data_IF_559544510620
#
_entry.id   IF_559544510620
#
_cell.length_a   1.000
_cell.length_b   1.000
_cell.length_c   1.000
_cell.angle_alpha   90.00
_cell.angle_beta   90.00
_cell.angle_gamma   90.00
#
_symmetry.space_group_name_H-M   'P 1'
#
loop_
_entity.id
_entity.type
_entity.pdbx_description
1 polymer ?
#
# COMPACT_ATOMS: atom_id res chain seq x y z
N UNK A 1 18.24 17.52 12.35
CA UNK A 1 17.40 17.17 10.68
C UNK A 1 16.23 16.31 11.41
N UNK A 2 15.02 16.24 11.38
CA UNK A 2 14.41 15.15 11.77
C UNK A 2 14.14 13.69 10.96
N UNK A 3 14.56 12.63 11.56
CA UNK A 3 14.97 11.80 11.00
C UNK A 3 13.72 10.96 10.06
N UNK A 4 13.75 10.73 9.07
CA UNK A 4 13.19 10.28 7.64
C UNK A 4 13.27 8.93 7.16
N UNK A 5 12.47 8.21 6.58
CA UNK A 5 12.53 6.80 5.99
C UNK A 5 13.91 6.86 4.66
N UNK A 6 14.22 7.89 4.35
CA UNK A 6 14.77 8.44 3.35
C UNK A 6 16.37 7.64 3.96
N UNK A 7 16.79 7.98 5.33
CA UNK A 7 17.23 8.21 6.39
C UNK A 7 18.27 6.75 6.49
N UNK A 8 17.37 5.67 6.41
CA UNK A 8 17.59 4.10 6.96
C UNK A 8 17.65 3.30 5.53
N UNK A 9 17.88 2.20 5.54
CA UNK A 9 18.27 0.73 4.58
C UNK A 9 17.34 -0.10 6.14
N UNK A 10 15.98 -0.42 5.13
CA UNK A 10 14.97 -1.49 5.78
C UNK A 10 15.26 -3.09 5.29
N UNK A 11 15.55 -3.88 6.20
CA UNK A 11 15.68 -5.21 5.62
C UNK A 11 15.47 -6.48 6.60
N UNK A 12 14.59 -7.22 5.74
CA UNK A 12 14.32 -8.68 7.10
C UNK A 12 15.77 -9.44 6.98
N UNK A 13 15.88 -9.76 7.84
CA UNK A 13 17.39 -11.09 8.52
C UNK A 13 16.78 -12.05 9.26
N UNK A 14 15.94 -13.13 8.52
CA UNK A 14 15.35 -13.92 9.46
C UNK A 14 14.17 -13.07 9.87
N UNK A 15 13.84 -13.50 11.07
CA UNK A 15 12.40 -13.02 11.69
C UNK A 15 12.75 -11.49 12.34
N UNK A 16 13.50 -10.87 12.00
CA UNK A 16 14.00 -9.57 12.45
C UNK A 16 13.62 -8.69 11.29
N UNK A 17 13.42 -7.54 11.66
CA UNK A 17 13.67 -6.25 10.59
C UNK A 17 14.77 -5.71 10.97
N UNK A 18 15.92 -5.65 10.41
CA UNK A 18 17.18 -4.34 10.23
C UNK A 18 16.96 -3.22 10.30
N UNK A 19 17.24 -2.22 10.75
CA UNK A 19 16.91 -0.78 10.19
C UNK A 19 18.16 -0.28 10.52
N UNK A 20 19.44 0.01 9.27
CA UNK A 20 20.95 0.42 9.22
C UNK A 20 20.95 1.86 8.81
N UNK A 21 21.26 2.95 9.75
CA UNK A 21 21.31 4.13 9.58
C UNK A 21 22.45 4.47 8.49
N UNK A 22 21.89 5.08 7.26
CA UNK A 22 22.62 5.48 6.48
C UNK A 22 23.85 6.75 6.67
N UNK A 23 23.54 7.76 7.39
CA UNK A 23 24.53 8.27 8.53
C UNK A 23 26.02 7.77 8.53
N UNK A 24 26.15 7.06 9.30
CA UNK A 24 27.33 6.30 10.33
C UNK A 24 26.94 4.59 10.19
N UNK A 25 26.05 3.97 9.63
CA UNK A 25 26.00 2.71 9.33
C UNK A 25 25.06 2.16 11.15
N UNK A 26 24.74 2.84 11.95
CA UNK A 26 23.93 2.18 13.08
C UNK A 26 22.98 1.09 13.09
N UNK A 27 23.33 0.26 13.60
CA UNK A 27 22.41 -0.81 13.46
C UNK A 27 21.36 -1.12 14.40
N UNK A 28 20.07 -1.22 14.37
CA UNK A 28 18.73 -1.61 14.94
C UNK A 28 18.26 -2.89 14.72
N UNK A 29 17.89 -3.75 15.43
CA UNK A 29 17.23 -5.09 15.01
C UNK A 29 16.01 -5.05 15.99
N UNK A 30 14.44 -5.47 15.19
CA UNK A 30 13.17 -5.10 15.54
C UNK A 30 12.77 -6.41 15.48
N UNK A 31 11.76 -6.60 16.35
CA UNK A 31 10.89 -8.00 16.20
C UNK A 31 9.58 -7.64 16.36
N UNK A 32 8.87 -8.19 15.63
CA UNK A 32 7.18 -8.32 15.86
C UNK A 32 6.82 -6.82 15.90
N UNK A 33 7.65 -6.09 14.76
CA UNK A 33 7.27 -4.78 14.55
C UNK A 33 5.86 -4.74 13.29
N UNK A 34 5.04 -4.42 13.79
CA UNK A 34 4.00 -3.83 12.89
C UNK A 34 4.09 -2.91 12.04
N UNK A 35 4.61 -1.72 12.16
CA UNK A 35 4.91 -0.54 11.60
C UNK A 35 5.68 0.21 12.25
N UNK A 36 6.56 0.66 11.54
CA UNK A 36 7.09 2.30 11.85
C UNK A 36 6.85 3.48 11.63
N UNK A 37 7.00 4.71 12.12
CA UNK A 37 6.92 5.67 12.68
C UNK A 37 7.87 6.69 12.53
N UNK A 38 8.00 7.30 11.31
CA UNK A 38 9.39 8.37 11.32
C UNK A 38 8.49 9.82 12.10
N UNK A 39 10.04 10.54 12.73
CA UNK A 39 9.77 12.22 12.96
C UNK A 39 9.38 12.84 11.69
N UNK A 40 9.51 12.60 10.52
CA UNK A 40 8.68 13.15 9.36
C UNK A 40 7.41 13.18 9.01
N UNK A 41 6.48 12.07 9.72
CA UNK A 41 5.42 11.43 9.24
C UNK A 41 5.25 10.55 8.61
N UNK A 42 6.61 10.23 7.78
CA UNK A 42 6.28 8.85 6.87
C UNK A 42 6.20 7.63 8.20
N UNK A 43 5.85 6.61 7.41
CA UNK A 43 5.30 5.79 7.97
C UNK A 43 5.76 4.61 7.01
N UNK A 44 6.05 3.15 7.63
CA UNK A 44 6.30 1.87 7.24
C UNK A 44 5.47 0.97 7.49
N UNK A 45 4.94 0.01 6.75
CA UNK A 45 3.85 -0.94 7.26
C UNK A 45 4.21 -2.04 6.99
N UNK A 46 4.89 -3.22 8.02
CA UNK A 46 5.06 -4.56 7.99
C UNK A 46 3.90 -5.50 7.69
N UNK A 47 3.63 -6.05 6.92
CA UNK A 47 2.69 -7.05 6.45
C UNK A 47 3.29 -8.71 6.54
N UNK A 48 2.20 -9.34 7.38
CA UNK A 48 2.82 -10.76 7.71
C UNK A 48 2.18 -11.34 6.65
N UNK A 49 1.54 -11.23 5.89
CA UNK A 49 0.95 -11.51 4.91
C UNK A 49 0.85 -10.79 3.65
N UNK A 50 0.00 -11.89 2.59
CA UNK A 50 -0.34 -11.40 0.96
C UNK A 50 -1.52 -10.43 1.45
N UNK A 51 -2.39 -10.65 2.12
CA UNK A 51 -3.53 -9.49 2.00
C UNK A 51 -3.46 -8.79 2.73
N UNK A 52 -2.69 -8.44 4.11
CA UNK A 52 -2.09 -7.21 4.84
C UNK A 52 -1.46 -6.20 3.62
N UNK A 53 -0.51 -6.75 3.29
CA UNK A 53 0.27 -6.21 1.36
C UNK A 53 -0.61 -5.07 1.11
N UNK A 54 -1.84 -6.11 0.46
CA UNK A 54 -2.40 -5.43 -0.21
C UNK A 54 -3.53 -4.51 0.06
N UNK A 55 -3.25 -4.43 1.34
CA UNK A 55 -4.26 -3.30 1.99
C UNK A 55 -3.71 -2.50 2.50
N UNK A 56 -2.14 -2.59 2.60
CA UNK A 56 -1.45 -1.52 3.39
C UNK A 56 -1.28 -0.49 1.66
N UNK A 57 -1.23 -1.33 0.63
CA UNK A 57 -0.99 -0.38 -0.56
C UNK A 57 -2.00 -0.30 -1.04
N UNK A 58 -3.40 -0.43 -0.96
CA UNK A 58 -4.33 0.66 -1.40
C UNK A 58 -4.47 1.28 -0.41
N UNK A 59 -4.12 1.85 0.62
CA UNK A 59 -4.22 3.20 1.88
C UNK A 59 -3.33 3.91 0.38
N UNK A 60 -2.31 3.55 -0.46
CA UNK A 60 -1.55 4.71 -1.26
C UNK A 60 -2.24 4.78 -2.16
N UNK A 61 -3.30 3.71 -2.47
CA UNK A 61 -3.74 3.79 -4.27
C UNK A 61 -4.92 5.06 -3.91
N UNK A 62 -5.91 4.72 -3.12
CA UNK A 62 -7.12 5.30 -2.58
C UNK A 62 -6.79 6.78 -1.86
N UNK A 63 -5.72 6.82 -0.84
CA UNK A 63 -5.19 7.99 -0.32
C UNK A 63 -4.01 8.91 -1.04
N UNK A 64 -3.24 8.32 -1.42
CA UNK A 64 -1.94 9.22 -2.47
C UNK A 64 -0.98 8.97 -0.47
N UNK A 65 -1.05 8.47 0.54
CA UNK A 65 -0.35 8.81 1.27
C UNK A 65 -0.19 7.47 2.66
N UNK A 66 0.92 7.01 2.85
CA UNK A 66 1.25 5.62 3.95
C UNK A 66 0.23 5.78 4.94
N UNK A 67 -0.19 4.54 5.17
CA UNK A 67 -1.76 4.84 6.47
C UNK A 67 -0.67 5.32 7.64
N UNK A 68 -1.83 5.96 8.12
CA UNK A 68 -1.62 5.92 9.95
C UNK A 68 -1.66 4.56 10.38
N UNK A 69 -1.14 5.10 11.82
CA UNK A 69 -0.96 3.91 12.99
C UNK A 69 -2.34 3.36 13.58
N UNK A 70 -3.29 4.30 13.32
CA UNK A 70 -4.73 4.42 13.55
C UNK A 70 -5.34 3.36 12.76
N UNK A 71 -5.19 3.83 11.38
CA UNK A 71 -5.84 3.00 10.02
C UNK A 71 -5.53 2.01 10.10
N UNK A 72 -3.87 1.72 10.25
CA UNK A 72 -3.40 0.54 10.42
C UNK A 72 -3.81 -0.94 10.97
N UNK A 73 -3.81 -0.28 12.36
CA UNK A 73 -4.42 -1.41 13.27
C UNK A 73 -6.25 -1.43 13.22
N UNK A 74 -6.85 -1.19 12.59
CA UNK A 74 -8.18 -0.64 12.51
C UNK A 74 -8.45 -1.61 10.75
N UNK A 75 -7.38 -1.32 9.86
CA UNK A 75 -7.56 -2.35 8.83
C UNK A 75 -7.21 -3.94 9.30
N UNK A 76 -6.12 -4.21 10.07
CA UNK A 76 -6.01 -5.22 10.45
C UNK A 76 -6.67 -5.77 11.56
N UNK A 77 -7.56 -5.35 12.23
CA UNK A 77 -8.80 -5.53 13.01
C UNK A 77 -9.96 -6.00 12.03
N UNK A 78 -9.82 -5.61 11.09
CA UNK A 78 -11.28 -5.78 10.13
C UNK A 78 -11.21 -7.01 8.99
N UNK A 79 -9.50 -7.49 8.60
CA UNK A 79 -9.42 -8.38 8.48
C UNK A 79 -8.96 -9.95 9.32
N UNK A 80 -8.41 -9.77 10.38
CA UNK A 80 -9.18 -10.87 11.67
C UNK A 80 -10.11 -10.87 11.97
N UNK A 81 -11.34 -10.16 12.26
CA UNK A 81 -12.67 -9.72 12.48
C UNK A 81 -13.71 -10.92 11.19
N UNK A 82 -12.47 -11.06 9.92
CA UNK A 82 -13.72 -11.55 8.55
C UNK A 82 -14.51 -10.18 8.41
N UNK A 83 -14.10 -9.04 8.51
CA UNK A 83 -15.15 -8.04 7.76
C UNK A 83 -14.71 -8.43 6.22
N UNK A 84 -16.13 -8.41 5.43
CA UNK A 84 -16.48 -8.37 4.02
C UNK A 84 -14.78 -7.50 3.45
N UNK A 85 -14.52 -7.71 2.13
CA UNK A 85 -13.67 -6.83 1.92
C UNK A 85 -14.12 -5.62 0.99
N UNK A 86 -15.21 -6.23 0.75
CA UNK A 86 -16.40 -4.90 -0.05
C UNK A 86 -16.61 -3.54 0.71
N UNK A 87 -16.78 -4.39 1.99
CA UNK A 87 -17.20 -2.81 2.99
C UNK A 87 -15.54 -2.09 3.49
N UNK A 88 -14.37 -2.87 3.51
CA UNK A 88 -13.10 -2.62 3.48
C UNK A 88 -12.81 -1.63 2.44
N UNK A 89 -13.20 -1.59 1.29
CA UNK A 89 -13.16 -1.25 0.10
C UNK A 89 -14.24 -0.46 -0.18
N UNK A 90 -15.24 -0.17 0.16
CA UNK A 90 -16.43 1.19 0.06
C UNK A 90 -15.75 2.24 1.02
N UNK A 91 -15.03 1.76 2.60
CA UNK A 91 -14.51 2.63 3.17
C UNK A 91 -13.52 3.23 2.56
N UNK A 92 -12.11 2.94 2.22
CA UNK A 92 -11.96 3.42 1.15
C UNK A 92 -11.48 4.31 -0.01
N UNK A 93 -12.49 3.75 -0.36
CA UNK A 93 -13.49 4.55 -1.58
C UNK A 93 -14.31 6.02 -0.74
N UNK A 94 -14.98 5.75 0.11
CA UNK A 94 -15.15 6.89 0.73
C UNK A 94 -14.53 8.05 1.18
N UNK A 95 -13.51 8.00 1.75
CA UNK A 95 -12.21 8.08 2.30
C UNK A 95 -11.28 8.71 1.03
N UNK A 96 -11.31 8.51 -0.32
CA UNK A 96 -10.28 8.24 -1.58
C UNK A 96 -10.87 10.08 -1.97
N UNK A 97 -12.25 10.26 -1.84
CA UNK A 97 -12.53 11.91 -2.89
C UNK A 97 -12.61 11.03 -4.56
N UNK A 98 -12.55 10.28 -4.86
CA UNK A 98 -12.28 9.42 -6.35
C UNK A 98 -13.87 9.68 -7.23
N UNK A 99 -14.62 9.61 -6.51
CA UNK A 99 -16.06 9.09 -6.93
C UNK A 99 -16.42 9.85 -7.86
N UNK A 100 -16.23 10.83 -7.86
CA UNK A 100 -16.60 11.78 -8.92
C UNK A 100 -15.96 12.05 -9.99
N UNK A 101 -14.48 11.49 -10.65
CA UNK A 101 -13.64 11.15 -11.34
C UNK A 101 -14.40 10.19 -12.35
N UNK A 102 -13.92 10.93 -13.67
CA UNK A 102 -14.19 9.61 -15.01
C UNK A 102 -13.20 8.54 -14.93
N UNK A 103 -13.74 7.88 -15.78
CA UNK A 103 -13.22 6.13 -15.44
C UNK A 103 -11.92 6.32 -15.81
N UNK A 104 -11.36 7.34 -16.91
CA UNK A 104 -10.20 7.78 -17.46
C UNK A 104 -9.47 8.33 -16.52
N UNK A 105 -9.59 9.48 -15.38
CA UNK A 105 -8.81 10.04 -14.39
C UNK A 105 -8.86 9.22 -13.23
N UNK A 106 -9.95 8.12 -13.07
CA UNK A 106 -9.66 7.32 -12.00
C UNK A 106 -8.45 6.48 -12.41
N UNK A 107 -8.47 5.39 -13.81
CA UNK A 107 -7.46 4.55 -13.57
C UNK A 107 -5.94 5.32 -13.78
N UNK A 108 -5.66 6.19 -14.53
CA UNK A 108 -4.74 7.38 -14.47
C UNK A 108 -4.23 7.93 -12.65
N UNK A 109 -5.40 7.95 -12.26
CA UNK A 109 -5.12 8.28 -10.74
C UNK A 109 -4.76 7.22 -9.84
N UNK A 110 -5.31 6.02 -9.89
CA UNK A 110 -4.97 4.93 -9.36
C UNK A 110 -3.63 4.70 -10.17
N UNK A 111 -3.33 4.03 -11.12
CA UNK A 111 -1.78 4.00 -11.42
C UNK A 111 -0.85 4.57 -11.02
N UNK A 112 -0.98 6.47 -11.05
CA UNK A 112 0.14 6.96 -10.41
C UNK A 112 0.29 6.91 -9.21
N UNK A 113 -0.91 7.00 -8.27
CA UNK A 113 -0.84 6.68 -7.10
C UNK A 113 0.10 5.43 -6.52
N UNK A 114 -0.16 4.48 -7.14
CA UNK A 114 -0.01 2.85 -6.67
C UNK A 114 1.30 2.62 -7.32
N UNK A 115 1.74 3.38 -8.76
CA UNK A 115 2.69 2.82 -9.66
C UNK A 115 3.60 4.11 -9.65
N UNK A 116 3.69 4.81 -9.47
CA UNK A 116 4.45 5.85 -9.62
C UNK A 116 4.13 6.41 -10.96
N UNK A 117 3.76 5.91 -11.79
CA UNK A 117 3.36 6.52 -13.09
C UNK A 117 2.04 6.15 -14.03
N UNK A 118 1.80 6.68 -14.75
CA UNK A 118 0.58 6.43 -15.88
C UNK A 118 0.73 5.51 -16.10
N UNK A 119 -0.66 5.58 -16.84
CA UNK A 119 -1.28 4.22 -17.20
C UNK A 119 -0.99 4.49 -18.55
N UNK A 120 -0.13 3.49 -19.27
CA UNK A 120 0.62 3.49 -20.79
C UNK A 120 -0.82 3.16 -21.91
N UNK A 121 -0.81 3.84 -23.15
CA UNK A 121 -2.12 3.71 -23.78
C UNK A 121 -2.68 2.25 -23.77
N UNK A 122 -1.57 1.30 -24.12
CA UNK A 122 -2.66 -0.10 -24.25
C UNK A 122 -3.12 -0.40 -22.70
N UNK A 123 -2.05 0.16 -21.19
CA UNK A 123 -3.04 -0.29 -20.43
C UNK A 123 -4.19 0.61 -19.75
N UNK A 124 -4.29 1.78 -19.96
CA UNK A 124 -5.22 2.40 -19.97
C UNK A 124 -6.64 2.27 -20.67
N UNK A 125 -6.47 1.73 -22.14
CA UNK A 125 -7.82 1.13 -23.45
C UNK A 125 -8.02 0.12 -22.76
N UNK A 126 -7.36 -1.02 -22.07
CA UNK A 126 -7.46 -2.00 -21.73
C UNK A 126 -8.38 -2.14 -20.35
N UNK A 127 -8.12 -1.35 -19.31
CA UNK A 127 -8.71 -1.14 -17.76
C UNK A 127 -10.11 -0.66 -18.52
N UNK A 128 -10.25 0.17 -19.21
CA UNK A 128 -11.58 1.22 -19.84
C UNK A 128 -12.46 0.36 -20.52
N UNK A 129 -12.10 -0.74 -21.27
CA UNK A 129 -12.93 -1.86 -21.40
C UNK A 129 -13.22 -2.84 -20.52
N UNK A 130 -12.92 -2.75 -19.77
CA UNK A 130 -12.91 -3.81 -18.84
C UNK A 130 -13.76 -3.56 -17.50
N UNK A 131 -14.09 -1.93 -17.10
CA UNK A 131 -14.75 -1.02 -16.63
C UNK A 131 -16.25 -0.95 -17.46
N UNK A 132 -16.23 -0.67 -18.36
CA UNK A 132 -17.19 -0.64 -19.67
C UNK A 132 -18.27 -1.55 -19.45
N UNK A 133 -17.67 -2.61 -19.62
CA UNK A 133 -17.83 -3.99 -19.79
C UNK A 133 -18.69 -4.91 -18.54
N UNK A 134 -18.65 -3.65 -17.71
CA UNK A 134 -18.69 -4.63 -15.92
C UNK A 134 -18.10 -5.81 -15.77
N UNK A 135 -16.85 -6.02 -16.48
CA UNK A 135 -15.87 -7.28 -16.54
C UNK A 135 -15.76 -6.93 -14.51
N UNK A 136 -15.24 -6.07 -14.28
CA UNK A 136 -14.22 -5.23 -13.04
C UNK A 136 -14.99 -4.13 -13.07
N UNK A 137 -15.10 -4.07 -11.29
CA UNK A 137 -15.51 -2.52 -11.26
C UNK A 137 -14.34 -1.23 -10.38
N UNK A 138 -14.87 -0.25 -10.69
CA UNK A 138 -13.28 0.36 -9.90
C UNK A 138 -12.57 0.06 -8.62
N UNK A 139 -12.91 -0.22 -7.67
CA UNK A 139 -12.65 -0.93 -6.44
C UNK A 139 -11.92 -1.97 -6.48
N UNK A 140 -12.18 -2.95 -7.36
CA UNK A 140 -11.69 -4.67 -7.58
C UNK A 140 -10.78 -4.08 -8.72
N UNK A 141 -10.93 -3.48 -9.94
CA UNK A 141 -9.60 -2.67 -10.38
C UNK A 141 -8.39 -2.12 -9.72
N UNK A 142 -8.54 -1.48 -8.42
CA UNK A 142 -7.73 -1.19 -7.91
C UNK A 142 -6.58 -1.74 -6.73
N UNK A 143 -7.73 -2.84 -6.21
CA UNK A 143 -7.27 -4.48 -5.31
C UNK A 143 -6.12 -4.69 -6.60
N UNK A 144 -6.32 -5.02 -8.26
CA UNK A 144 -5.89 -6.08 -9.20
C UNK A 144 -4.29 -5.21 -9.43
N UNK A 145 -4.45 -3.68 -9.33
CA UNK A 145 -3.17 -2.89 -9.49
C UNK A 145 -2.33 -2.95 -8.18
N UNK A 146 -3.38 -2.95 -6.69
CA UNK A 146 -2.40 -2.98 -5.43
C UNK A 146 -1.83 -4.16 -5.43
N UNK A 147 -2.33 -5.22 -5.72
CA UNK A 147 -1.71 -6.58 -5.82
C UNK A 147 -0.60 -7.14 -6.68
N UNK A 148 0.10 -6.11 -7.73
CA UNK A 148 0.84 -6.47 -8.93
C UNK A 148 2.28 -6.23 -8.46
N UNK A 149 3.08 -6.63 -9.27
CA UNK A 149 4.45 -7.32 -8.27
C UNK A 149 5.07 -6.12 -8.88
N UNK A 150 4.82 -5.16 -9.79
CA UNK A 150 5.05 -3.45 -10.11
C UNK A 150 4.43 -2.41 -9.06
N UNK A 151 3.23 -2.83 -7.95
CA UNK A 151 3.18 -2.27 -6.91
C UNK A 151 3.99 -2.59 -5.79
N UNK A 152 4.34 -3.90 -6.01
CA UNK A 152 5.07 -4.05 -4.64
C UNK A 152 6.58 -3.59 -4.84
N UNK A 153 7.55 -3.70 -6.02
CA UNK A 153 8.64 -3.19 -6.16
C UNK A 153 8.15 -1.41 -5.90
N UNK A 154 7.45 -0.61 -6.61
CA UNK A 154 7.39 0.93 -6.20
C UNK A 154 6.77 1.16 -4.60
N UNK A 155 6.63 0.25 -4.31
CA UNK A 155 5.86 0.58 -2.60
C UNK A 155 7.16 0.04 -1.45
N UNK A 156 8.31 -0.44 -1.99
CA UNK A 156 9.15 -1.38 -0.88
C UNK A 156 9.61 -0.72 -0.05
N UNK A 157 9.38 0.51 -0.03
CA UNK A 157 10.64 1.39 1.33
C UNK A 157 9.09 1.82 2.19
N UNK A 158 7.93 1.42 1.31
CA UNK A 158 6.46 1.80 2.38
C UNK A 158 5.82 0.68 3.05
N UNK A 159 5.98 -0.24 2.24
CA UNK A 159 5.27 -1.76 2.48
C UNK A 159 6.25 -2.61 2.15
N UNK A 160 6.46 -3.32 3.43
CA UNK A 160 7.33 -4.38 3.77
C UNK A 160 6.56 -5.77 3.69
N UNK A 161 6.99 -6.80 2.97
CA UNK A 161 6.01 -8.14 3.24
C UNK A 161 7.13 -9.27 3.52
N UNK A 162 6.69 -9.57 4.69
CA UNK A 162 6.74 -10.87 5.75
C UNK A 162 6.41 -11.65 5.51
N UNK A 163 6.37 -12.62 4.38
CA UNK A 163 5.72 -13.65 4.25
C UNK A 163 6.45 -15.19 4.96
N UNK A 164 5.10 -15.40 5.58
CA UNK A 164 5.32 -16.51 6.66
C UNK A 164 5.50 -16.77 8.53
N UNK A 165 4.97 -15.78 8.38
CA UNK A 165 4.86 -15.16 9.95
C UNK A 165 3.03 -15.66 10.79
N UNK A 166 3.21 -17.00 10.76
CA UNK A 166 2.43 -17.84 11.64
C UNK A 166 2.67 -18.73 12.30
#
# INVERSE_FOLDING_TARGET
MQGGRADVHLEFSGDRLELTQLSDGAMFSLKNAEMIAFDNHETVVIAHNQTEGILARLVHSFLNRDATVEEWQSGQKALEDQINHDSILDWLQQHAGLQNLSDTDYVQTIYTRTLGRSATGDELNLQLSRLESHQVDRSWLTVEIAQSGEAATHLVGSVLLQDGWV
#
